data_IF_499844143591
#
_entry.id   IF_499844143591
#
_cell.length_a   1.000
_cell.length_b   1.000
_cell.length_c   1.000
_cell.angle_alpha   90.00
_cell.angle_beta   90.00
_cell.angle_gamma   90.00
#
_symmetry.space_group_name_H-M   'P 1'
#
loop_
_entity.id
_entity.type
_entity.pdbx_description
1 polymer ?
#
# COMPACT_ATOMS: atom_id res chain seq x y z
N UNK A 1 -38.31 -12.51 5.25
CA UNK A 1 -37.14 -12.69 5.07
C UNK A 1 -36.32 -11.06 5.51
N UNK A 2 -35.93 -11.56 6.74
CA UNK A 2 -35.93 -10.35 7.35
C UNK A 2 -34.11 -10.03 7.82
N UNK A 3 -34.08 -8.95 7.01
CA UNK A 3 -32.69 -7.96 6.93
C UNK A 3 -32.62 -7.83 8.18
N UNK A 4 -31.66 -8.08 8.56
CA UNK A 4 -30.61 -8.12 9.61
C UNK A 4 -29.87 -6.84 9.54
N UNK A 5 -30.33 -5.91 11.18
CA UNK A 5 -29.80 -4.26 11.24
C UNK A 5 -28.60 -5.26 11.39
N UNK A 6 -27.61 -4.30 11.24
CA UNK A 6 -26.17 -4.69 11.11
C UNK A 6 -25.85 -3.76 12.88
N UNK A 7 -25.65 -5.02 13.41
CA UNK A 7 -25.33 -4.84 14.82
C UNK A 7 -23.99 -3.88 14.70
N UNK A 8 -24.58 -2.68 15.98
CA UNK A 8 -23.22 -1.62 16.39
C UNK A 8 -22.07 -2.29 16.43
N UNK A 9 -20.67 -1.91 15.88
CA UNK A 9 -20.23 -2.39 16.01
C UNK A 9 -19.28 -2.63 17.67
N UNK A 10 -18.81 -4.07 17.71
CA UNK A 10 -19.03 -4.16 19.46
C UNK A 10 -17.42 -2.89 20.32
N UNK A 11 -18.11 -1.80 20.39
CA UNK A 11 -17.67 -0.76 21.30
C UNK A 11 -18.48 0.25 20.80
N UNK A 12 -18.88 0.79 19.95
CA UNK A 12 -19.22 1.69 19.88
C UNK A 12 -20.75 2.17 20.67
N UNK A 13 -21.13 0.96 20.81
CA UNK A 13 -22.95 1.07 22.04
C UNK A 13 -22.75 1.52 23.43
N UNK A 14 -21.27 1.84 24.00
CA UNK A 14 -21.21 2.35 25.17
C UNK A 14 -20.30 3.73 24.86
N UNK A 15 -20.05 4.68 24.38
CA UNK A 15 -19.83 5.83 24.04
C UNK A 15 -20.77 6.76 24.08
N UNK A 16 -21.91 6.75 24.70
CA UNK A 16 -23.55 7.51 24.23
C UNK A 16 -22.53 9.30 24.69
N UNK A 17 -21.45 9.27 25.59
CA UNK A 17 -20.81 10.66 25.84
C UNK A 17 -19.95 11.33 24.56
N UNK A 18 -20.44 12.08 24.11
CA UNK A 18 -20.09 13.40 23.70
C UNK A 18 -19.47 13.23 22.37
N UNK A 19 -20.16 12.70 21.62
CA UNK A 19 -19.80 12.83 20.16
C UNK A 19 -20.28 14.26 19.73
N UNK A 20 -19.53 14.92 18.78
CA UNK A 20 -19.41 16.13 18.80
C UNK A 20 -19.24 16.30 17.19
N UNK A 21 -20.04 17.42 16.54
CA UNK A 21 -19.59 17.35 14.93
C UNK A 21 -19.91 16.59 14.09
N UNK A 22 -21.24 15.89 14.55
CA UNK A 22 -22.48 15.09 13.50
C UNK A 22 -22.36 15.66 11.83
N UNK A 23 -22.46 14.59 11.33
CA UNK A 23 -22.56 14.89 9.76
C UNK A 23 -23.09 13.59 9.45
N UNK A 24 -24.21 13.96 8.30
CA UNK A 24 -24.81 12.62 7.79
C UNK A 24 -25.25 13.32 6.21
N UNK A 25 -24.82 12.16 5.41
CA UNK A 25 -25.18 12.28 3.33
C UNK A 25 -26.19 11.05 3.58
N UNK A 26 -27.24 11.77 2.55
CA UNK A 26 -27.74 10.64 1.93
C UNK A 26 -27.37 10.38 0.49
N UNK A 27 -27.59 9.52 0.23
CA UNK A 27 -26.71 8.90 -1.26
C UNK A 27 -26.93 7.30 -1.71
N UNK A 28 -26.48 6.79 -2.47
CA UNK A 28 -26.28 5.70 -2.69
C UNK A 28 -25.18 5.23 -2.48
N UNK A 29 -25.17 4.45 -0.87
CA UNK A 29 -23.83 3.28 -0.14
C UNK A 29 -23.09 2.12 -1.10
N UNK A 30 -21.99 1.99 -0.58
CA UNK A 30 -21.72 0.74 -0.72
C UNK A 30 -20.52 0.62 0.55
N UNK A 31 -20.70 -0.23 1.16
CA UNK A 31 -19.52 -0.37 2.48
C UNK A 31 -19.17 -2.27 2.71
N UNK A 32 -18.57 -2.61 3.16
CA UNK A 32 -18.27 -3.52 3.34
C UNK A 32 -18.14 -4.26 5.22
N UNK A 33 -18.70 -5.07 5.65
CA UNK A 33 -18.17 -5.70 6.76
C UNK A 33 -16.98 -6.55 6.73
N UNK A 34 -16.28 -6.94 8.05
CA UNK A 34 -15.40 -7.72 8.25
C UNK A 34 -16.19 -8.87 8.66
N UNK A 35 -16.36 -10.10 7.94
CA UNK A 35 -16.31 -11.33 8.23
C UNK A 35 -15.18 -12.22 7.86
N UNK A 36 -15.21 -13.54 8.83
CA UNK A 36 -14.51 -14.56 9.21
C UNK A 36 -13.90 -14.86 7.49
N UNK A 37 -14.45 -15.23 6.74
CA UNK A 37 -14.28 -15.61 5.30
C UNK A 37 -14.34 -14.53 3.99
N UNK A 38 -13.79 -13.67 4.84
CA UNK A 38 -13.59 -11.87 3.93
C UNK A 38 -14.44 -11.07 4.08
N UNK A 39 -14.77 -9.66 3.83
CA UNK A 39 -14.93 -8.44 3.32
C UNK A 39 -16.39 -9.17 2.72
N UNK A 40 -17.59 -8.69 3.09
CA UNK A 40 -18.88 -8.60 2.80
C UNK A 40 -19.45 -7.58 2.50
N UNK A 41 -19.59 -7.39 1.12
CA UNK A 41 -20.19 -6.12 0.69
C UNK A 41 -21.66 -5.86 0.71
N UNK A 42 -22.09 -4.73 0.82
CA UNK A 42 -23.21 -3.98 1.34
C UNK A 42 -23.44 -2.65 -0.11
N UNK A 43 -25.03 -3.13 -0.33
CA UNK A 43 -25.36 -2.08 -1.41
C UNK A 43 -26.60 -1.60 -1.01
N UNK A 44 -26.97 -0.31 -0.52
CA UNK A 44 -28.26 0.85 -0.30
C UNK A 44 -28.43 2.01 -1.39
N UNK A 45 -29.51 1.45 -2.24
CA UNK A 45 -29.65 2.45 -3.06
C UNK A 45 -30.11 3.99 -2.43
N UNK A 46 -31.02 4.35 -1.51
CA UNK A 46 -31.09 5.50 -0.65
C UNK A 46 -31.14 5.05 0.88
N UNK A 47 -29.25 5.41 1.04
CA UNK A 47 -28.84 5.32 2.32
C UNK A 47 -28.75 6.84 2.96
N UNK A 48 -28.34 6.35 4.19
CA UNK A 48 -27.52 7.38 5.16
C UNK A 48 -26.09 7.14 5.69
N UNK A 49 -25.60 7.53 5.29
CA UNK A 49 -24.07 7.53 6.33
C UNK A 49 -24.21 9.00 6.99
N UNK A 50 -23.48 8.84 8.49
CA UNK A 50 -23.59 9.39 9.72
C UNK A 50 -22.14 8.84 10.03
N UNK A 51 -21.36 10.15 10.20
CA UNK A 51 -20.32 10.49 10.72
C UNK A 51 -20.08 11.20 12.31
N UNK A 52 -18.80 11.07 13.19
CA UNK A 52 -19.16 12.16 14.46
C UNK A 52 -17.99 11.93 14.72
N UNK A 53 -16.85 13.14 14.89
CA UNK A 53 -15.75 13.37 15.61
C UNK A 53 -15.36 12.72 17.10
N UNK A 54 -14.48 11.93 17.10
CA UNK A 54 -13.85 11.06 18.12
C UNK A 54 -12.69 11.77 19.16
N UNK A 55 -12.64 11.78 20.27
CA UNK A 55 -11.41 12.55 21.36
C UNK A 55 -10.67 13.48 20.92
N UNK A 56 -10.37 12.31 19.79
CA UNK A 56 -9.26 12.98 18.85
C UNK A 56 -9.42 14.02 17.49
N UNK A 57 -10.58 14.32 17.98
CA UNK A 57 -11.30 15.74 16.00
C UNK A 57 -11.42 14.57 15.02
N UNK A 58 -11.58 12.93 15.02
CA UNK A 58 -11.19 12.41 13.62
C UNK A 58 -12.39 12.05 13.70
N UNK A 59 -13.39 12.39 12.38
CA UNK A 59 -14.11 11.85 11.88
C UNK A 59 -14.33 10.14 11.91
N UNK A 60 -14.98 9.62 11.99
CA UNK A 60 -15.58 8.11 12.41
C UNK A 60 -16.95 8.10 12.01
N UNK A 61 -16.97 6.95 10.96
CA UNK A 61 -18.55 6.38 11.10
C UNK A 61 -19.13 5.69 12.02
N UNK A 62 -20.34 6.46 12.22
CA UNK A 62 -20.99 5.84 13.65
C UNK A 62 -22.21 5.32 12.97
N UNK A 63 -22.65 5.45 11.90
CA UNK A 63 -23.79 4.48 11.49
C UNK A 63 -23.61 4.65 10.05
N UNK A 64 -24.22 3.66 9.33
CA UNK A 64 -24.55 3.41 7.36
C UNK A 64 -25.47 2.44 7.11
N UNK A 65 -26.96 2.90 6.92
CA UNK A 65 -27.75 1.70 6.08
C UNK A 65 -28.92 2.81 5.71
N UNK A 66 -30.09 1.78 5.36
CA UNK A 66 -31.15 2.78 4.57
C UNK A 66 -31.67 3.95 5.08
N UNK A 67 -31.48 4.54 4.64
CA UNK A 67 -32.34 6.29 5.04
C UNK A 67 -33.39 6.43 6.14
N UNK A 68 -34.63 5.31 5.36
CA UNK A 68 -35.98 5.43 6.42
C UNK A 68 -35.93 5.10 7.82
N UNK A 69 -34.89 3.63 7.75
CA UNK A 69 -34.71 3.35 9.09
C UNK A 69 -33.70 4.34 9.93
N UNK A 70 -32.71 4.85 9.65
CA UNK A 70 -31.47 5.76 10.01
C UNK A 70 -31.89 7.06 10.64
N UNK A 71 -32.75 7.46 9.23
CA UNK A 71 -33.34 8.82 9.70
C UNK A 71 -34.00 9.64 11.16
N UNK A 72 -34.93 9.03 11.74
CA UNK A 72 -35.77 8.90 12.90
C UNK A 72 -34.54 8.87 14.06
N UNK A 73 -33.36 8.15 13.72
CA UNK A 73 -32.38 8.08 15.29
C UNK A 73 -31.41 9.30 14.94
N UNK A 74 -31.02 10.13 13.89
CA UNK A 74 -30.65 11.06 13.64
C UNK A 74 -31.48 12.64 12.81
N UNK A 75 -32.44 12.33 13.66
CA UNK A 75 -33.34 13.40 13.45
C UNK A 75 -33.11 14.79 13.49
N UNK A 76 -31.87 15.13 14.27
CA UNK A 76 -31.35 16.60 14.77
C UNK A 76 -30.32 16.69 13.93
N UNK A 77 -29.52 15.74 12.64
CA UNK A 77 -28.15 16.31 12.41
C UNK A 77 -28.60 16.61 10.91
N UNK A 78 -28.15 17.54 10.15
CA UNK A 78 -28.55 17.48 9.01
C UNK A 78 -28.24 17.26 8.32
N UNK A 79 -28.80 16.79 7.04
CA UNK A 79 -28.44 15.90 5.65
C UNK A 79 -28.04 16.52 4.69
N UNK A 80 -27.12 16.37 4.48
CA UNK A 80 -26.16 16.74 3.08
C UNK A 80 -26.98 15.54 2.13
N UNK A 81 -27.78 16.08 1.04
CA UNK A 81 -28.42 15.41 -0.13
C UNK A 81 -27.92 15.28 -1.29
N UNK A 82 -26.90 13.92 -1.03
CA UNK A 82 -26.25 13.33 -2.48
C UNK A 82 -26.73 12.42 -3.32
N UNK A 83 -27.90 12.23 -3.04
CA UNK A 83 -29.02 11.00 -4.15
C UNK A 83 -28.49 11.57 -5.71
N UNK A 84 -28.72 10.57 -6.56
CA UNK A 84 -27.66 10.05 -7.34
C UNK A 84 -25.79 10.00 -7.66
N UNK A 85 -25.58 9.81 -6.46
CA UNK A 85 -24.36 9.69 -6.21
C UNK A 85 -23.77 8.48 -5.15
N UNK A 86 -22.55 7.28 -5.78
CA UNK A 86 -22.18 6.68 -4.63
C UNK A 86 -21.36 6.96 -3.65
N UNK A 87 -21.20 6.72 -2.43
CA UNK A 87 -20.50 6.87 -1.37
C UNK A 87 -19.93 5.77 -1.34
N UNK A 88 -18.56 5.54 -1.33
CA UNK A 88 -17.84 3.95 -1.40
C UNK A 88 -16.77 4.77 -0.23
N UNK A 89 -16.25 3.72 0.25
CA UNK A 89 -15.15 3.78 1.02
C UNK A 89 -13.73 3.98 0.11
N UNK A 90 -12.63 4.52 0.38
CA UNK A 90 -11.95 4.89 -0.92
C UNK A 90 -10.56 4.00 -0.91
N UNK A 91 -10.40 3.94 -2.20
CA UNK A 91 -9.24 2.79 -2.54
C UNK A 91 -7.87 3.20 -1.74
N UNK A 92 -7.50 1.46 -1.82
CA UNK A 92 -6.45 1.36 -1.09
C UNK A 92 -5.32 0.86 -1.95
N UNK A 93 -4.21 1.22 -2.34
CA UNK A 93 -3.15 0.70 -3.58
C UNK A 93 -1.93 0.77 -2.46
N UNK A 94 -1.86 -1.18 -2.78
CA UNK A 94 -0.57 -1.65 -1.93
C UNK A 94 0.82 -2.03 -2.18
N UNK A 95 1.04 -0.92 -3.44
CA UNK A 95 2.39 -1.23 -4.04
C UNK A 95 2.36 0.79 -5.19
N UNK A 96 3.00 1.52 -4.75
CA UNK A 96 3.54 2.66 -5.61
C UNK A 96 4.50 3.27 -5.56
N UNK A 97 5.32 3.78 -5.97
CA UNK A 97 6.23 4.62 -6.14
C UNK A 97 5.86 5.80 -6.33
N UNK A 98 5.70 6.89 -5.72
CA UNK A 98 6.06 8.30 -5.92
C UNK A 98 6.87 8.94 -6.78
N UNK A 99 7.94 8.19 -6.64
CA UNK A 99 9.25 8.58 -7.44
C UNK A 99 9.01 8.93 -8.99
N UNK A 100 8.22 7.89 -8.90
CA UNK A 100 8.35 8.07 -10.53
C UNK A 100 7.06 7.97 -11.33
N UNK A 101 6.76 9.16 -11.30
CA UNK A 101 5.05 9.58 -11.41
C UNK A 101 5.59 10.03 -12.50
N UNK A 102 7.08 10.92 -12.87
CA UNK A 102 6.99 11.27 -14.11
C UNK A 102 7.41 10.49 -15.57
N UNK A 103 7.81 8.78 -14.95
CA UNK A 103 8.34 7.72 -15.94
C UNK A 103 7.28 6.79 -16.53
N UNK A 104 5.72 7.16 -15.94
CA UNK A 104 4.69 7.03 -16.59
C UNK A 104 4.40 6.22 -18.19
N UNK A 105 4.36 5.64 -18.66
CA UNK A 105 4.21 5.28 -19.84
C UNK A 105 6.00 5.07 -20.85
N UNK A 106 7.06 5.03 -20.20
CA UNK A 106 8.39 5.41 -20.67
C UNK A 106 8.63 3.86 -21.46
N UNK A 107 8.81 3.64 -22.61
CA UNK A 107 9.17 2.50 -23.25
C UNK A 107 9.92 1.75 -22.48
N UNK A 108 10.11 0.42 -22.35
CA UNK A 108 11.27 -0.64 -22.43
C UNK A 108 11.15 -1.81 -22.47
N UNK A 109 11.98 -2.70 -22.52
CA UNK A 109 12.52 -4.21 -23.43
C UNK A 109 12.36 -5.21 -21.78
N UNK A 110 11.31 -4.39 -20.99
CA UNK A 110 11.41 -5.41 -19.82
C UNK A 110 12.08 -4.61 -18.75
N UNK A 111 12.28 -5.03 -17.67
CA UNK A 111 11.98 -4.73 -16.15
C UNK A 111 13.24 -4.03 -15.97
N UNK A 112 14.40 -4.88 -16.14
CA UNK A 112 15.92 -4.35 -15.69
C UNK A 112 16.06 -3.34 -16.80
N UNK A 113 16.22 -2.83 -18.09
CA UNK A 113 16.44 -1.87 -19.41
C UNK A 113 15.97 -0.84 -18.79
N UNK A 114 14.28 -0.67 -18.48
CA UNK A 114 13.46 -0.08 -17.63
C UNK A 114 14.18 0.94 -16.50
N UNK A 115 14.42 0.03 -15.18
CA UNK A 115 15.33 0.45 -14.53
C UNK A 115 16.09 1.83 -14.67
N UNK A 116 16.90 0.93 -15.28
CA UNK A 116 18.24 1.76 -15.71
C UNK A 116 18.11 3.07 -16.61
N UNK A 117 17.51 2.81 -17.23
CA UNK A 117 17.33 3.80 -18.98
C UNK A 117 15.92 5.18 -17.97
N UNK A 118 15.31 5.33 -16.90
CA UNK A 118 14.10 5.64 -16.66
C UNK A 118 14.03 5.67 -15.11
N UNK A 119 14.03 4.96 -14.27
CA UNK A 119 13.99 4.85 -13.01
C UNK A 119 14.72 5.56 -11.91
N UNK A 120 15.78 5.29 -12.58
CA UNK A 120 17.11 5.06 -11.46
C UNK A 120 17.92 6.85 -11.82
N UNK A 121 17.56 7.11 -13.01
CA UNK A 121 17.76 8.38 -12.94
C UNK A 121 17.03 9.44 -12.68
N UNK A 122 15.48 8.82 -12.66
CA UNK A 122 14.47 9.59 -12.07
C UNK A 122 14.61 9.95 -10.63
N UNK A 123 14.68 8.61 -9.86
CA UNK A 123 14.67 8.72 -8.59
C UNK A 123 16.27 9.46 -8.10
N UNK A 124 17.24 9.45 -8.64
CA UNK A 124 18.14 10.48 -8.23
C UNK A 124 18.00 12.21 -7.81
N UNK A 125 17.33 12.65 -8.78
CA UNK A 125 16.60 13.68 -8.92
C UNK A 125 15.83 13.79 -7.43
N UNK A 126 15.53 13.07 -6.60
CA UNK A 126 15.23 13.31 -4.91
C UNK A 126 16.07 13.86 -4.15
N UNK A 127 17.18 13.57 -4.77
CA UNK A 127 17.62 14.47 -3.69
C UNK A 127 17.90 15.92 -3.16
N UNK A 128 17.32 16.45 -4.54
CA UNK A 128 16.66 17.72 -4.59
C UNK A 128 15.13 17.52 -3.30
N UNK A 129 15.52 18.29 -1.82
CA UNK A 129 13.99 18.75 -1.29
C UNK A 129 12.97 19.28 -1.87
N UNK A 130 13.01 20.37 -2.46
CA UNK A 130 12.31 21.34 -3.29
C UNK A 130 11.47 20.01 -4.30
N UNK A 131 12.31 19.35 -5.16
CA UNK A 131 11.69 18.07 -6.24
C UNK A 131 10.97 17.07 -5.76
N UNK A 132 11.60 16.84 -4.35
CA UNK A 132 10.47 15.67 -3.63
C UNK A 132 9.46 16.35 -2.99
N UNK A 133 9.08 17.59 -2.36
CA UNK A 133 8.29 18.04 -1.96
C UNK A 133 7.20 18.56 -3.24
N UNK A 134 8.00 19.14 -4.73
CA UNK A 134 6.77 19.17 -5.49
C UNK A 134 6.11 18.19 -6.11
N UNK A 135 6.44 17.00 -6.08
CA UNK A 135 5.79 15.72 -6.71
C UNK A 135 5.71 14.64 -5.33
N UNK A 136 5.23 15.22 -4.40
CA UNK A 136 4.64 14.28 -3.73
C UNK A 136 3.68 14.90 -3.19
N UNK A 137 3.19 16.55 -3.73
CA UNK A 137 1.84 17.19 -3.76
C UNK A 137 0.93 17.09 -4.87
N UNK A 138 1.78 16.45 -6.18
CA UNK A 138 0.76 16.53 -7.53
C UNK A 138 0.82 14.66 -7.23
N UNK A 139 1.44 13.56 -6.50
CA UNK A 139 0.91 12.40 -6.38
C UNK A 139 -0.18 12.64 -5.34
N UNK A 140 -0.28 12.66 -4.44
CA UNK A 140 -1.33 13.02 -3.79
C UNK A 140 -2.80 13.88 -4.14
N UNK A 141 -2.78 14.77 -5.02
CA UNK A 141 -3.43 15.49 -5.57
C UNK A 141 -4.14 14.16 -6.70
N UNK A 142 -3.29 13.31 -7.37
CA UNK A 142 -3.89 12.86 -8.78
C UNK A 142 -4.21 11.33 -7.85
N UNK A 143 -3.83 10.58 -6.48
CA UNK A 143 -4.28 9.90 -5.51
C UNK A 143 -5.60 10.33 -5.46
N UNK A 144 -6.01 11.32 -4.61
CA UNK A 144 -7.09 12.05 -4.25
C UNK A 144 -7.93 11.90 -5.43
N UNK A 145 -7.65 12.31 -6.80
CA UNK A 145 -8.77 12.21 -8.00
C UNK A 145 -9.21 11.61 -8.30
N UNK A 146 -8.24 10.58 -8.15
CA UNK A 146 -8.88 8.67 -7.93
C UNK A 146 -9.79 7.46 -7.06
N UNK A 147 -10.02 9.01 -6.12
CA UNK A 147 -10.01 7.81 -4.90
C UNK A 147 -9.30 7.16 -4.04
N UNK A 148 -7.82 7.25 -4.22
CA UNK A 148 -7.19 6.31 -3.31
C UNK A 148 -6.80 7.57 -2.14
N UNK A 149 -7.37 6.60 -0.62
CA UNK A 149 -7.46 7.10 0.39
C UNK A 149 -6.21 6.94 1.24
N UNK A 150 -5.70 5.55 0.72
CA UNK A 150 -4.25 4.82 1.55
C UNK A 150 -3.57 4.05 0.15
N UNK A 151 -2.05 4.50 1.09
CA UNK A 151 -1.01 3.79 -0.33
C UNK A 151 -0.56 3.47 1.08
N UNK A 152 0.36 2.22 0.25
CA UNK A 152 1.66 2.07 0.46
C UNK A 152 2.58 2.03 -0.34
N UNK A 153 3.54 3.52 0.05
CA UNK A 153 4.28 3.73 -0.79
C UNK A 153 5.83 3.55 -0.72
N UNK A 154 6.43 3.39 -2.03
CA UNK A 154 7.92 3.28 -2.01
C UNK A 154 8.65 4.71 -2.22
N UNK A 155 9.37 4.98 -1.37
CA UNK A 155 10.45 6.31 -1.56
C UNK A 155 11.51 6.18 -2.31
N UNK A 156 12.59 7.34 -2.30
CA UNK A 156 13.74 7.09 -3.41
C UNK A 156 14.95 6.14 -1.66
N UNK A 157 16.50 5.79 -2.04
CA UNK A 157 17.40 6.02 -1.30
C UNK A 157 17.54 7.45 -0.32
N UNK A 158 17.25 8.26 -0.79
CA UNK A 158 17.34 9.80 -0.44
C UNK A 158 16.37 10.17 1.48
N UNK A 159 16.65 10.21 2.30
CA UNK A 159 15.79 10.28 3.60
C UNK A 159 14.74 11.82 3.25
N UNK A 160 15.01 12.75 2.75
CA UNK A 160 14.46 13.99 2.42
C UNK A 160 13.18 13.86 1.73
N UNK A 161 13.57 12.61 0.65
CA UNK A 161 12.18 12.10 -0.01
C UNK A 161 11.13 11.44 1.03
N UNK A 162 11.12 10.48 1.37
CA UNK A 162 10.64 10.34 2.61
C UNK A 162 10.13 10.62 3.65
N UNK A 163 10.76 12.45 4.49
CA UNK A 163 10.44 13.03 4.98
C UNK A 163 9.06 13.93 4.07
N UNK A 164 9.02 14.07 2.65
CA UNK A 164 8.60 15.05 1.93
C UNK A 164 7.10 14.61 1.53
N UNK A 165 7.18 13.27 1.90
CA UNK A 165 5.91 12.26 0.89
C UNK A 165 4.98 11.98 2.47
N UNK A 166 5.59 11.61 3.38
CA UNK A 166 5.11 11.57 4.46
C UNK A 166 4.31 13.17 5.21
N UNK A 167 5.28 14.18 5.24
CA UNK A 167 4.78 15.05 5.42
C UNK A 167 3.61 15.88 4.70
N UNK A 168 3.45 15.67 3.33
CA UNK A 168 2.19 16.08 2.74
C UNK A 168 1.29 15.13 3.08
N UNK A 169 1.08 13.57 2.73
CA UNK A 169 0.45 12.47 3.53
C UNK A 169 -0.34 13.06 4.80
N UNK A 170 0.63 13.88 6.09
CA UNK A 170 0.46 14.58 7.18
C UNK A 170 -0.74 15.72 7.19
N UNK A 171 -0.02 16.47 6.15
CA UNK A 171 -0.73 17.93 6.10
C UNK A 171 -1.82 17.37 5.38
N UNK A 172 -2.32 16.38 4.58
CA UNK A 172 -3.75 16.07 4.26
C UNK A 172 -4.50 15.01 4.64
N UNK A 173 -4.23 15.03 6.14
CA UNK A 173 -4.78 13.71 6.76
C UNK A 173 -4.60 11.94 6.12
N UNK A 174 -4.20 11.89 5.45
CA UNK A 174 -4.59 10.77 4.19
C UNK A 174 -3.44 9.53 5.03
N UNK A 175 -4.01 8.27 4.63
CA UNK A 175 -3.25 7.04 5.47
C UNK A 175 -2.01 6.64 4.55
N UNK A 176 -0.98 7.18 4.64
CA UNK A 176 0.23 6.84 4.18
C UNK A 176 1.47 5.59 5.07
N UNK A 177 1.68 4.58 4.08
CA UNK A 177 2.52 3.54 4.88
C UNK A 177 3.81 4.05 3.93
N UNK A 178 5.20 4.14 3.84
CA UNK A 178 6.20 4.78 3.46
C UNK A 178 7.23 4.51 4.09
N UNK A 179 8.52 4.02 3.48
CA UNK A 179 9.55 3.81 3.34
C UNK A 179 10.72 4.05 2.39
N UNK A 180 11.91 4.78 3.09
CA UNK A 180 13.08 4.61 2.27
C UNK A 180 13.68 3.27 1.72
N UNK A 181 13.77 3.69 0.38
CA UNK A 181 14.57 2.43 -0.41
C UNK A 181 15.70 2.41 0.05
N UNK A 182 16.22 0.66 0.42
CA UNK A 182 17.53 0.02 0.95
C UNK A 182 18.05 -0.63 -0.50
N UNK A 183 19.19 0.29 -0.94
CA UNK A 183 19.80 -0.43 -2.16
C UNK A 183 21.21 -0.10 -1.85
N UNK A 184 22.02 -0.61 -1.47
CA UNK A 184 23.43 -0.58 -1.29
C UNK A 184 24.33 -1.18 -1.69
N UNK A 185 23.91 -2.34 -3.12
CA UNK A 185 24.29 -3.10 -4.04
C UNK A 185 23.74 -3.19 -5.33
N UNK A 186 24.27 -2.94 -6.43
CA UNK A 186 23.86 -3.13 -7.69
C UNK A 186 22.89 -1.84 -8.33
N UNK A 187 23.29 -0.49 -7.52
CA UNK A 187 22.24 0.52 -8.20
C UNK A 187 23.41 1.82 -8.91
N UNK A 188 22.85 2.52 -9.53
CA UNK A 188 24.06 3.96 -9.59
C UNK A 188 24.08 4.34 -8.89
N UNK A 189 25.46 5.45 -8.82
CA UNK A 189 25.69 6.33 -7.30
C UNK A 189 24.06 7.07 -6.92
N UNK A 190 24.00 8.39 -8.13
CA UNK A 190 22.67 8.76 -7.50
C UNK A 190 21.44 8.05 -6.16
N UNK A 191 21.17 7.09 -6.71
CA UNK A 191 20.64 6.27 -5.92
C UNK A 191 21.40 5.18 -4.42
N UNK A 192 22.13 4.91 -4.50
CA UNK A 192 23.13 3.53 -3.73
C UNK A 192 23.75 4.15 -2.51
N UNK A 193 22.69 3.69 -1.59
CA UNK A 193 22.60 3.38 -0.32
C UNK A 193 24.65 3.25 -0.03
N UNK A 194 24.95 3.30 1.42
CA UNK A 194 25.88 3.28 2.32
C UNK A 194 25.07 2.49 3.08
N UNK A 195 25.43 0.64 3.85
CA UNK A 195 24.83 0.04 4.69
C UNK A 195 24.42 0.91 5.72
N UNK A 196 25.04 1.00 6.44
CA UNK A 196 25.04 1.46 7.77
C UNK A 196 24.47 3.01 8.23
N UNK A 197 24.77 3.69 7.51
CA UNK A 197 24.08 4.90 6.64
C UNK A 197 22.64 4.57 6.61
N UNK A 198 22.31 4.29 5.48
CA UNK A 198 21.11 3.80 5.20
C UNK A 198 19.58 2.81 6.38
N UNK A 199 20.43 2.02 7.18
CA UNK A 199 20.17 1.58 8.42
C UNK A 199 19.06 2.67 9.76
N UNK A 200 20.88 3.70 9.60
CA UNK A 200 20.55 4.78 10.75
C UNK A 200 19.47 5.69 10.24
N UNK A 201 19.41 5.96 8.92
CA UNK A 201 18.64 6.88 8.19
C UNK A 201 16.88 6.34 8.72
N UNK A 202 17.00 4.86 8.25
CA UNK A 202 15.43 3.90 8.34
C UNK A 202 15.38 4.28 9.62
N UNK A 203 15.80 3.77 10.89
CA UNK A 203 15.35 3.39 12.29
C UNK A 203 14.80 5.31 12.80
N UNK A 204 15.54 6.29 11.86
CA UNK A 204 15.40 7.53 12.41
C UNK A 204 13.86 8.06 11.73
N UNK A 205 13.87 7.99 10.81
CA UNK A 205 12.80 7.52 9.91
C UNK A 205 11.64 7.30 10.46
N UNK A 206 11.38 5.78 10.59
CA UNK A 206 10.44 5.06 12.06
C UNK A 206 10.13 5.79 13.33
N UNK A 207 11.39 6.46 13.71
CA UNK A 207 10.98 7.43 15.27
C UNK A 207 10.38 8.61 14.63
N UNK A 208 10.64 9.05 13.67
CA UNK A 208 10.20 10.00 13.16
C UNK A 208 8.47 10.13 12.89
N UNK A 209 8.19 9.18 12.41
CA UNK A 209 6.79 8.98 11.69
C UNK A 209 6.28 8.00 11.68
N UNK A 210 6.74 6.49 12.54
CA UNK A 210 5.85 5.65 12.31
C UNK A 210 4.66 5.74 13.53
N UNK A 211 3.33 5.68 13.57
CA UNK A 211 2.42 5.92 14.40
C UNK A 211 1.72 7.14 14.23
N UNK A 212 2.19 8.07 13.92
CA UNK A 212 2.31 9.53 13.97
C UNK A 212 0.58 9.83 12.98
N UNK A 213 -0.71 10.39 13.61
CA UNK A 213 -1.17 10.64 13.22
C UNK A 213 -2.26 9.13 12.21
N UNK A 214 -2.21 9.18 10.59
CA UNK A 214 -2.52 7.70 10.02
C UNK A 214 -1.51 7.71 9.24
N UNK A 215 -0.08 8.12 9.71
CA UNK A 215 1.28 7.28 9.35
C UNK A 215 1.44 6.01 9.47
N UNK A 216 2.16 5.64 8.99
CA UNK A 216 2.91 4.26 9.15
C UNK A 216 4.68 4.24 8.22
N UNK A 217 5.65 3.23 8.78
CA UNK A 217 6.87 2.98 8.56
C UNK A 217 6.55 1.94 7.53
N UNK A 218 7.51 1.85 6.43
CA UNK A 218 7.98 0.46 5.68
C UNK A 218 9.33 0.39 5.98
N UNK A 219 10.19 -0.67 6.40
CA UNK A 219 11.25 -0.72 5.98
C UNK A 219 11.15 -1.48 4.67
N UNK A 220 12.01 -0.92 3.65
CA UNK A 220 12.06 -1.16 2.29
C UNK A 220 13.00 -1.44 1.60
N UNK A 221 13.25 -2.74 1.65
CA UNK A 221 14.47 -2.93 0.81
C UNK A 221 13.76 -2.99 -0.76
N UNK A 222 14.45 -2.73 -1.80
CA UNK A 222 13.68 -2.11 -2.42
C UNK A 222 13.42 -3.80 -3.44
N UNK A 223 14.94 -4.06 -3.16
CA UNK A 223 14.55 -5.86 -4.06
C UNK A 223 16.14 -6.91 -3.35
N UNK A 224 16.06 -8.30 -3.56
CA UNK A 224 17.24 -8.76 -3.31
C UNK A 224 18.59 -8.51 -4.00
N UNK A 225 18.19 -8.49 -5.21
CA UNK A 225 19.66 -7.99 -6.13
C UNK A 225 19.86 -6.99 -5.33
N UNK A 226 19.47 -5.54 -4.89
CA UNK A 226 20.00 -4.46 -4.92
C UNK A 226 20.56 -4.26 -3.50
N UNK A 227 20.25 -5.02 -2.40
CA UNK A 227 20.79 -5.07 -0.99
C UNK A 227 21.47 -6.36 -0.77
N UNK A 228 22.96 -5.79 -0.17
CA UNK A 228 23.90 -6.88 0.21
C UNK A 228 23.18 -7.83 1.59
N UNK A 229 23.81 -8.71 1.54
CA UNK A 229 23.69 -9.72 2.96
C UNK A 229 23.60 -8.66 3.96
N UNK A 230 24.36 -7.85 4.29
CA UNK A 230 24.93 -7.34 5.62
C UNK A 230 23.00 -6.11 5.74
N UNK A 231 23.09 -5.16 4.31
CA UNK A 231 21.85 -4.82 4.50
C UNK A 231 20.25 -5.54 4.49
N UNK A 232 20.24 -6.39 3.96
CA UNK A 232 19.05 -7.25 4.37
C UNK A 232 18.74 -8.40 5.71
N UNK A 233 20.20 -8.24 6.17
CA UNK A 233 20.56 -8.72 7.81
C UNK A 233 19.86 -7.49 8.88
N UNK A 234 20.87 -6.03 8.39
CA UNK A 234 20.34 -5.26 9.16
C UNK A 234 18.74 -5.04 9.41
N UNK A 235 18.02 -4.86 7.75
CA UNK A 235 17.08 -4.85 7.62
C UNK A 235 15.93 -5.89 8.48
N UNK A 236 15.92 -7.31 8.62
CA UNK A 236 15.59 -7.98 9.18
C UNK A 236 15.97 -7.59 10.77
N UNK A 237 17.09 -7.23 11.42
CA UNK A 237 17.40 -6.31 12.93
C UNK A 237 16.06 -5.93 13.30
N UNK A 238 16.21 -4.81 11.91
CA UNK A 238 14.94 -3.07 12.56
C UNK A 238 13.96 -3.77 12.38
N UNK A 239 13.71 -5.19 11.35
CA UNK A 239 12.03 -5.58 11.65
C UNK A 239 11.92 -6.57 12.66
N UNK A 240 12.99 -7.26 13.46
CA UNK A 240 12.42 -7.59 14.54
C UNK A 240 12.15 -6.66 16.13
N UNK A 241 13.06 -5.70 15.69
CA UNK A 241 12.88 -4.65 16.88
C UNK A 241 11.41 -3.97 17.02
N UNK A 242 11.28 -3.51 15.81
CA UNK A 242 10.34 -2.86 15.77
C UNK A 242 8.78 -3.61 15.01
N UNK A 243 8.14 -4.58 15.97
CA UNK A 243 7.16 -5.23 14.86
C UNK A 243 6.34 -5.32 14.69
N UNK A 244 5.99 -4.09 14.87
CA UNK A 244 4.47 -3.44 14.34
C UNK A 244 4.78 -2.66 12.97
N UNK A 245 6.23 -2.15 12.73
CA UNK A 245 6.56 -1.40 11.78
C UNK A 245 6.29 -2.51 10.15
N UNK A 246 5.81 -1.69 8.99
CA UNK A 246 5.50 -2.65 7.94
C UNK A 246 6.78 -3.07 7.24
N UNK A 247 6.71 -4.00 6.35
CA UNK A 247 7.81 -4.33 5.39
C UNK A 247 7.11 -4.59 4.23
N UNK A 248 8.27 -3.42 3.17
CA UNK A 248 7.80 -3.96 1.56
C UNK A 248 8.88 -4.07 0.86
N UNK A 249 8.64 -5.06 -0.15
CA UNK A 249 9.39 -5.28 -1.36
C UNK A 249 9.48 -5.82 -2.94
N UNK A 250 10.11 -6.49 -3.81
CA UNK A 250 9.68 -6.83 -4.72
C UNK A 250 10.06 -7.99 -4.36
N UNK A 251 9.26 -9.09 -5.54
CA UNK A 251 10.00 -10.52 -5.79
C UNK A 251 8.89 -10.94 -6.58
N UNK A 252 10.03 -12.01 -7.63
CA UNK A 252 9.63 -12.69 -8.36
C UNK A 252 8.84 -12.01 -9.73
N UNK A 253 9.22 -10.84 -9.74
CA UNK A 253 8.41 -10.21 -11.04
C UNK A 253 9.10 -10.67 -12.58
N UNK A 254 9.58 -10.49 -12.69
CA UNK A 254 10.79 -10.72 -13.89
C UNK A 254 11.51 -11.79 -14.70
N UNK A 255 11.63 -12.68 -14.88
CA UNK A 255 12.34 -14.16 -15.41
C UNK A 255 13.81 -13.95 -15.39
N UNK A 256 14.59 -12.58 -15.84
CA UNK A 256 15.90 -12.09 -15.69
C UNK A 256 15.97 -11.74 -14.28
N UNK A 257 15.39 -10.80 -13.24
CA UNK A 257 15.31 -10.73 -11.87
C UNK A 257 15.24 -11.88 -11.71
N UNK A 258 14.95 -13.28 -11.79
CA UNK A 258 14.72 -14.62 -11.31
C UNK A 258 15.90 -15.18 -11.31
N UNK A 259 16.74 -15.20 -12.40
CA UNK A 259 18.19 -16.12 -12.82
C UNK A 259 18.77 -15.21 -12.30
N UNK A 260 19.07 -13.82 -11.92
CA UNK A 260 20.01 -12.87 -11.31
C UNK A 260 20.20 -13.25 -9.77
N UNK A 261 18.54 -13.53 -8.99
CA UNK A 261 18.40 -13.61 -7.41
C UNK A 261 19.45 -15.08 -7.33
N UNK A 262 19.10 -16.00 -8.55
CA UNK A 262 19.11 -17.25 -7.86
C UNK A 262 20.69 -17.82 -8.15
N UNK A 263 21.42 -16.44 -9.02
CA UNK A 263 23.00 -16.36 -9.38
C UNK A 263 23.88 -15.70 -7.79
N UNK A 264 23.04 -14.83 -6.99
CA UNK A 264 23.48 -14.22 -6.02
C UNK A 264 23.31 -15.09 -4.58
N UNK A 265 22.43 -15.87 -4.58
CA UNK A 265 21.59 -16.61 -3.80
C UNK A 265 21.59 -18.11 -4.17
N UNK A 266 22.44 -18.88 -4.54
CA UNK A 266 22.45 -20.24 -4.89
C UNK A 266 22.03 -21.01 -3.86
N UNK A 267 22.25 -20.72 -2.57
CA UNK A 267 21.80 -21.67 -1.14
C UNK A 267 20.10 -21.14 -0.84
N UNK A 268 19.54 -20.36 -1.35
CA UNK A 268 18.22 -20.22 -0.99
C UNK A 268 17.17 -20.89 -2.04
N UNK A 269 16.87 -21.38 -1.43
CA UNK A 269 15.36 -22.60 -2.36
C UNK A 269 14.61 -21.69 -3.74
N UNK A 270 14.53 -20.68 -3.17
CA UNK A 270 13.27 -19.68 -4.27
C UNK A 270 13.85 -17.84 -3.94
N UNK A 271 13.73 -17.06 -4.47
CA UNK A 271 13.83 -16.15 -4.17
C UNK A 271 12.97 -15.11 -3.20
N UNK A 272 11.82 -15.72 -2.76
CA UNK A 272 11.04 -15.35 -1.44
C UNK A 272 11.52 -16.08 -0.38
N UNK A 273 12.62 -16.98 -0.19
CA UNK A 273 13.51 -17.65 0.79
C UNK A 273 14.33 -16.85 1.00
N UNK A 274 15.16 -15.81 0.15
CA UNK A 274 16.03 -15.06 0.45
C UNK A 274 15.35 -14.14 1.70
N UNK A 275 14.37 -13.77 1.41
CA UNK A 275 13.85 -12.52 2.36
C UNK A 275 13.51 -13.49 3.79
N UNK A 276 13.00 -14.88 3.61
CA UNK A 276 12.35 -15.56 5.24
C UNK A 276 14.01 -15.68 5.47
N UNK A 277 15.28 -15.93 4.90
CA UNK A 277 16.55 -16.63 5.71
C UNK A 277 16.66 -14.96 6.55
N UNK A 278 16.47 -13.64 5.93
CA UNK A 278 16.93 -12.65 6.87
C UNK A 278 15.46 -12.24 7.77
N UNK A 279 14.69 -12.82 7.99
CA UNK A 279 13.74 -12.36 8.80
C UNK A 279 12.52 -11.86 8.66
N UNK A 280 12.18 -11.37 7.07
CA UNK A 280 11.39 -10.50 6.74
C UNK A 280 10.38 -10.99 6.23
N UNK A 281 9.96 -12.35 6.50
CA UNK A 281 8.53 -12.37 6.04
C UNK A 281 7.64 -12.53 7.18
N UNK A 282 6.90 -11.61 8.03
CA UNK A 282 5.67 -11.95 8.30
C UNK A 282 4.46 -11.42 8.36
N UNK A 283 3.59 -11.29 9.55
CA UNK A 283 2.68 -10.57 8.73
C UNK A 283 2.63 -9.01 8.92
N UNK A 284 1.75 -7.85 8.38
CA UNK A 284 2.69 -6.77 7.76
C UNK A 284 3.75 -6.48 7.17
N UNK A 285 4.27 -7.98 6.46
CA UNK A 285 5.27 -8.06 4.99
C UNK A 285 4.47 -7.50 3.74
N UNK A 286 4.35 -7.43 2.72
CA UNK A 286 3.72 -6.77 1.96
C UNK A 286 5.16 -6.93 0.34
N UNK A 287 4.68 -7.77 -0.57
CA UNK A 287 6.12 -8.40 -1.66
C UNK A 287 5.04 -7.93 -2.43
N UNK A 288 5.57 -6.48 -3.93
CA UNK A 288 5.19 -6.37 -4.69
C UNK A 288 5.31 -8.19 -6.03
N UNK A 289 3.71 -7.88 -6.96
CA UNK A 289 4.27 -8.56 -8.29
C UNK A 289 3.71 -10.53 -7.72
N UNK A 290 5.15 -10.82 -7.00
CA UNK A 290 5.09 -12.58 -7.26
C UNK A 290 4.38 -13.59 -7.81
N UNK A 291 4.56 -12.77 -9.44
CA UNK A 291 4.42 -13.61 -10.48
C UNK A 291 4.69 -15.16 -10.67
N UNK A 292 6.19 -15.51 -10.38
CA UNK A 292 6.77 -16.49 -10.54
C UNK A 292 6.75 -17.39 -9.02
N UNK A 293 5.81 -16.97 -8.26
CA UNK A 293 6.32 -17.77 -6.98
C UNK A 293 5.67 -19.37 -7.15
N UNK A 294 6.21 -20.45 -6.63
CA UNK A 294 5.58 -21.81 -6.64
C UNK A 294 4.46 -22.18 -5.26
N UNK A 295 4.20 -23.11 -5.22
CA UNK A 295 3.78 -23.98 -3.93
C UNK A 295 3.83 -23.69 -3.06
N UNK A 296 5.68 -23.80 -2.93
CA UNK A 296 6.21 -23.85 -1.78
C UNK A 296 5.84 -22.62 -1.04
N UNK A 297 6.11 -21.32 -1.60
CA UNK A 297 6.55 -19.95 -1.78
C UNK A 297 5.26 -19.73 -1.25
N UNK A 298 3.83 -19.79 -1.97
CA UNK A 298 2.68 -19.59 -1.60
C UNK A 298 2.47 -19.71 -0.09
N UNK A 299 2.78 -21.54 0.43
CA UNK A 299 2.59 -21.85 1.64
C UNK A 299 3.29 -21.23 2.43
N UNK A 300 4.09 -20.52 2.40
CA UNK A 300 5.23 -19.87 2.97
C UNK A 300 4.38 -18.23 2.87
N UNK A 301 4.04 -17.53 2.26
CA UNK A 301 3.21 -16.57 2.50
C UNK A 301 2.13 -16.64 3.50
N UNK A 302 1.63 -17.43 3.32
CA UNK A 302 -0.19 -18.20 3.80
C UNK A 302 0.51 -17.92 5.51
N UNK A 303 1.78 -18.89 5.57
CA UNK A 303 1.45 -19.11 6.83
C UNK A 303 2.61 -18.27 7.72
N UNK A 304 3.11 -17.24 7.10
CA UNK A 304 3.54 -16.11 7.88
C UNK A 304 2.70 -14.63 7.81
N UNK A 305 1.73 -14.87 6.72
CA UNK A 305 0.95 -13.68 6.92
C UNK A 305 1.37 -13.12 6.21
N UNK A 306 2.08 -12.59 5.70
CA UNK A 306 2.75 -12.08 4.58
C UNK A 306 1.92 -11.95 3.38
N UNK A 307 1.60 -10.72 2.27
CA UNK A 307 0.40 -10.18 1.53
C UNK A 307 1.63 -10.01 0.21
N UNK A 308 0.80 -10.07 -0.94
CA UNK A 308 0.93 -10.10 -2.14
C UNK A 308 0.39 -8.76 -2.92
N UNK A 309 1.01 -7.76 -3.33
CA UNK A 309 0.04 -6.87 -4.11
C UNK A 309 0.45 -6.91 -5.58
N UNK A 310 -0.67 -7.23 -5.95
CA UNK A 310 -0.30 -7.54 -7.44
C UNK A 310 -0.98 -6.55 -8.38
N UNK A 311 -0.06 -5.81 -9.31
CA UNK A 311 0.38 -4.99 -9.95
C UNK A 311 0.04 -5.29 -11.30
N UNK A 312 -1.32 -5.64 -11.69
CA UNK A 312 -1.13 -6.13 -13.47
C UNK A 312 -0.98 -5.15 -14.35
N UNK A 313 -1.51 -4.29 -14.03
CA UNK A 313 -1.41 -3.01 -15.19
C UNK A 313 0.53 -2.75 -15.67
N UNK A 314 1.23 -2.81 -14.50
CA UNK A 314 2.58 -3.14 -14.63
C UNK A 314 3.15 -4.49 -14.89
N UNK A 315 2.12 -5.49 -14.64
CA UNK A 315 2.93 -6.37 -14.52
C UNK A 315 2.87 -7.07 -16.83
N UNK A 316 1.70 -6.25 -17.06
CA UNK A 316 1.19 -6.11 -18.68
C UNK A 316 2.03 -5.53 -18.98
N UNK A 317 2.61 -3.63 -18.76
CA UNK A 317 2.89 -3.52 -19.42
C UNK A 317 4.80 -3.28 -19.77
N UNK A 318 5.56 -4.11 -19.02
CA UNK A 318 7.06 -4.33 -18.42
C UNK A 318 6.82 -5.54 -19.35
N UNK A 319 5.93 -6.31 -19.44
CA UNK A 319 5.89 -7.82 -19.85
C UNK A 319 6.64 -8.93 -18.97
N UNK A 320 6.24 -8.38 -17.53
CA UNK A 320 6.51 -8.97 -16.70
C UNK A 320 6.06 -10.75 -16.54
N UNK A 321 4.47 -10.72 -16.63
CA UNK A 321 3.66 -12.32 -16.69
C UNK A 321 2.28 -11.41 -16.08
N UNK A 322 1.77 -12.45 -16.22
CA UNK A 322 0.45 -13.08 -15.73
C UNK A 322 0.42 -13.38 -13.99
N UNK A 323 0.13 -12.80 -13.00
CA UNK A 323 -0.26 -13.34 -12.40
C UNK A 323 -1.72 -14.39 -11.92
N UNK A 324 -0.86 -15.74 -11.05
CA UNK A 324 -1.81 -16.86 -11.01
C UNK A 324 -2.56 -16.36 -9.64
N UNK A 325 -4.18 -15.55 -9.73
CA UNK A 325 -4.57 -15.43 -8.92
C UNK A 325 -5.45 -16.75 -8.15
N UNK A 326 -5.72 -17.67 -8.76
CA UNK A 326 -5.70 -19.01 -8.30
C UNK A 326 -5.50 -20.17 -7.37
N UNK A 327 -4.27 -20.14 -8.08
CA UNK A 327 -3.26 -20.86 -7.41
C UNK A 327 -3.29 -19.65 -5.71
N UNK A 328 -2.61 -18.85 -6.21
CA UNK A 328 -2.63 -17.92 -4.90
C UNK A 328 -3.84 -18.09 -3.86
N UNK A 329 -5.13 -17.88 -4.32
CA UNK A 329 -6.25 -18.07 -3.41
C UNK A 329 -6.33 -19.53 -2.63
N UNK A 330 -6.33 -20.40 -3.37
CA UNK A 330 -6.25 -21.89 -3.15
C UNK A 330 -5.19 -22.14 -1.85
N UNK A 331 -4.19 -21.33 -2.62
CA UNK A 331 -2.72 -21.61 -1.28
C UNK A 331 -3.63 -20.73 0.00
N UNK A 332 -4.37 -19.66 0.44
CA UNK A 332 -4.81 -19.08 1.43
C UNK A 332 -4.09 -17.80 1.69
N UNK A 333 -3.47 -17.14 0.47
CA UNK A 333 -2.16 -16.17 0.35
C UNK A 333 -3.36 -15.19 0.57
N UNK A 334 -2.97 -13.66 1.56
CA UNK A 334 -3.05 -12.91 1.21
C UNK A 334 -2.83 -12.25 0.56
N UNK A 335 -4.40 -11.70 -0.29
CA UNK A 335 -4.30 -10.53 -1.80
C UNK A 335 -4.42 -9.19 -1.44
N UNK A 336 -3.85 -8.12 -1.99
CA UNK A 336 -4.67 -7.48 -2.54
C UNK A 336 -4.29 -6.42 -4.36
N UNK A 337 -4.97 -5.45 -4.21
CA UNK A 337 -4.33 -4.52 -5.82
C UNK A 337 -3.18 -3.36 -5.58
N UNK A 338 -2.54 -3.64 -6.46
CA UNK A 338 -2.05 -2.17 -6.84
C UNK A 338 -1.68 -1.80 -8.40
N UNK A 339 -1.22 0.06 -8.20
CA UNK A 339 -0.79 0.60 -9.39
C UNK A 339 0.32 0.69 -10.10
N UNK A 340 1.29 -0.16 -8.93
CA UNK A 340 2.88 0.34 -9.09
C UNK A 340 3.11 1.56 -10.46
N UNK A 341 2.55 2.73 -9.99
CA UNK A 341 2.80 3.88 -10.79
C UNK A 341 4.49 3.96 -10.77
N UNK A 342 5.39 4.17 -11.33
CA UNK A 342 5.19 4.48 -12.90
C UNK A 342 5.92 2.74 -13.79
N UNK A 343 6.30 1.75 -13.50
CA UNK A 343 5.86 0.15 -14.37
C UNK A 343 4.23 0.32 -14.75
N UNK A 344 3.28 0.58 -13.37
CA UNK A 344 1.20 0.81 -13.79
C UNK A 344 1.22 2.05 -15.01
N UNK A 345 0.73 2.04 -15.60
CA UNK A 345 0.21 3.36 -16.81
C UNK A 345 -0.68 4.05 -15.72
N UNK A 346 -0.97 4.25 -14.65
CA UNK A 346 -2.43 4.64 -14.26
C UNK A 346 -2.50 4.76 -12.78
N UNK A 347 -3.28 6.23 -12.27
CA UNK A 347 -3.24 6.15 -10.67
C UNK A 347 -4.64 5.75 -10.59
N UNK A 348 -5.26 5.53 -11.54
CA UNK A 348 -6.54 4.98 -11.48
C UNK A 348 -6.74 3.40 -11.06
N UNK A 349 -7.69 2.61 -9.80
CA UNK A 349 -7.64 1.79 -9.37
C UNK A 349 -8.63 1.20 -10.07
N UNK A 350 -9.37 1.94 -10.74
CA UNK A 350 -10.17 1.21 -12.01
C UNK A 350 -9.45 0.25 -12.95
N UNK A 351 -8.61 1.47 -13.76
CA UNK A 351 -7.42 0.44 -14.75
C UNK A 351 -6.94 -0.66 -14.30
N UNK A 352 -6.85 -0.70 -12.49
CA UNK A 352 -5.89 -1.80 -12.05
C UNK A 352 -7.19 -2.75 -12.12
N UNK A 353 -7.90 -2.52 -11.33
CA UNK A 353 -9.48 -3.56 -11.27
C UNK A 353 -9.61 -3.95 -12.69
N UNK A 354 -9.57 -3.34 -13.65
CA UNK A 354 -10.08 -4.33 -15.16
C UNK A 354 -8.93 -4.92 -15.66
N UNK A 355 -7.89 -4.57 -15.51
CA UNK A 355 -6.37 -5.03 -15.65
C UNK A 355 -6.60 -6.68 -15.03
N UNK A 356 -6.99 -6.70 -14.09
CA UNK A 356 -7.03 -7.61 -12.78
C UNK A 356 -8.24 -8.78 -13.61
N UNK A 357 -9.02 -8.26 -13.91
CA UNK A 357 -10.65 -8.91 -14.60
C UNK A 357 -9.88 -9.58 -15.66
N UNK A 358 -9.71 -8.48 -16.59
CA UNK A 358 -9.15 -9.08 -18.03
C UNK A 358 -8.37 -10.10 -18.37
#
# INVERSE_FOLDING_TARGET
MGWGIVPALPGVARAAAKLSGMQSWRASLLWFDPEADGPRPHFESDGLLVTAADAAGVQRVVAVGAYDTLRPRYSDVAVHDRRGRLIAPGFIDLHIHYPQTDVIGSPADGLLPWLERYTFPQEARFADPGHAASVARFFFDELLRHGVTTVLAFGTSHPGSVDALLGEAQARGLRCIAGKSLQDRHSPDGVRDETEASLRDTEALIARWHGRDRLGYAITPRFAPSCSDAQLHGAGALAARYSDVWIQSHVAENLDELRWVRALYPQDRSYLAVYERFGLLRRRAVYAHGIYLDDADRALLARTGAAVAVSPTSNLFLGSGFFDYAAAREAGVTLGLASDVGGGMSFSPFATMRAAYT
#
